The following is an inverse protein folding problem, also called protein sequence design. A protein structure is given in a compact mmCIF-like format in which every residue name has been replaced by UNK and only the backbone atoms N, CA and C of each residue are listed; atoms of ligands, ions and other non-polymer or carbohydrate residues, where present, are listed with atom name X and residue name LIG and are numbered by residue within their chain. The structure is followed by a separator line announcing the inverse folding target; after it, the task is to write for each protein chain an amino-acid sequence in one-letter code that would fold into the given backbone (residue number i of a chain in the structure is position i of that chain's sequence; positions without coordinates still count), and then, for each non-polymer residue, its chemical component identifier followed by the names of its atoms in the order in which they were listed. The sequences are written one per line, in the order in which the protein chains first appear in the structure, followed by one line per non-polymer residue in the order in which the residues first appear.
data_IF_880183993206
#
_entry.id   IF_880183993206
#
_cell.length_a   1.000
_cell.length_b   1.000
_cell.length_c   1.000
_cell.angle_alpha   90.00
_cell.angle_beta   90.00
_cell.angle_gamma   90.00
#
_symmetry.space_group_name_H-M   'P 1'
#
loop_
_entity.id
_entity.type
_entity.pdbx_description
1 polymer ?
#
# COMPACT_ATOMS: atom_id res chain seq x y z
N UNK A 1 9.53 0.50 -13.52
CA UNK A 1 10.87 0.00 -12.86
C UNK A 1 11.15 -1.11 -13.21
N UNK A 2 12.30 -1.38 -13.31
CA UNK A 2 13.36 -2.54 -13.47
C UNK A 2 13.34 -3.50 -12.79
N UNK A 3 13.98 -5.01 -13.20
CA UNK A 3 13.83 -6.16 -12.52
C UNK A 3 14.00 -6.16 -11.01
N UNK A 4 15.13 -5.50 -10.69
CA UNK A 4 15.49 -5.76 -9.36
C UNK A 4 13.90 -4.33 -8.34
N UNK A 5 14.04 -3.61 -9.16
CA UNK A 5 12.98 -3.01 -8.29
C UNK A 5 11.73 -3.14 -8.23
N UNK A 6 10.97 -4.34 -9.11
CA UNK A 6 9.54 -4.60 -9.03
C UNK A 6 9.77 -6.24 -8.54
N UNK A 7 10.77 -6.67 -8.29
CA UNK A 7 10.67 -7.80 -7.63
C UNK A 7 11.04 -7.39 -5.67
N UNK A 8 11.42 -6.43 -5.51
CA UNK A 8 12.01 -6.07 -4.02
C UNK A 8 10.29 -5.43 -4.04
N UNK A 9 9.74 -4.46 -4.61
CA UNK A 9 8.39 -4.18 -4.33
C UNK A 9 6.92 -4.86 -3.95
N UNK A 10 7.07 -5.66 -4.84
CA UNK A 10 6.16 -7.19 -4.79
C UNK A 10 6.47 -7.92 -3.30
N UNK A 11 7.71 -7.89 -2.50
CA UNK A 11 8.06 -8.40 -1.81
C UNK A 11 7.81 -7.52 -0.58
N UNK A 12 6.53 -7.45 0.06
CA UNK A 12 6.39 -6.73 1.17
C UNK A 12 7.37 -6.55 2.56
N UNK A 13 7.87 -7.81 2.60
CA UNK A 13 9.16 -7.87 3.51
C UNK A 13 10.14 -6.89 3.33
N UNK A 14 10.42 -7.64 2.18
CA UNK A 14 11.86 -6.86 1.55
C UNK A 14 11.86 -5.12 1.51
N UNK A 15 10.62 -5.10 1.00
CA UNK A 15 10.07 -3.40 0.49
C UNK A 15 9.98 -2.46 1.98
N UNK A 16 9.37 -3.34 2.68
CA UNK A 16 9.21 -2.47 3.89
C UNK A 16 10.98 -2.22 4.53
N UNK A 17 11.37 -3.39 5.19
CA UNK A 17 13.31 -3.39 5.09
C UNK A 17 14.10 -2.42 4.48
N UNK A 18 13.97 -2.14 3.12
CA UNK A 18 14.47 -1.33 2.56
C UNK A 18 13.40 0.20 2.54
N UNK A 19 12.86 0.44 2.79
CA UNK A 19 11.52 1.54 3.10
C UNK A 19 12.52 1.71 4.70
N UNK A 20 12.31 1.29 5.64
CA UNK A 20 12.82 1.57 7.04
C UNK A 20 14.16 1.73 7.53
N UNK A 21 14.45 1.37 6.36
CA UNK A 21 16.02 1.79 6.22
C UNK A 21 16.43 3.14 5.65
N UNK A 22 15.73 3.42 4.86
CA UNK A 22 16.01 4.77 4.20
C UNK A 22 14.83 5.88 5.33
N UNK A 23 14.21 5.56 6.06
CA UNK A 23 13.72 6.63 7.54
C UNK A 23 12.42 6.57 7.17
N UNK A 24 11.49 5.72 5.66
CA UNK A 24 9.79 5.96 5.99
C UNK A 24 9.25 4.50 7.19
N UNK A 25 8.42 5.83 8.22
CA UNK A 25 7.51 4.71 9.10
C UNK A 25 6.93 3.56 8.93
N UNK A 26 6.84 2.26 8.75
CA UNK A 26 6.54 1.36 8.45
C UNK A 26 5.64 0.69 9.62
N UNK A 27 4.85 -0.59 9.31
CA UNK A 27 4.43 -1.00 10.47
C UNK A 27 5.25 -2.11 11.41
N UNK A 28 5.44 -2.37 12.10
CA UNK A 28 6.19 -3.54 13.31
C UNK A 28 5.50 -4.79 12.25
N UNK A 29 6.79 -5.52 12.01
CA UNK A 29 5.97 -6.81 11.24
C UNK A 29 7.29 -8.10 11.67
N UNK A 30 6.37 -9.36 11.62
CA UNK A 30 7.46 -10.51 11.51
C UNK A 30 6.80 -11.09 10.50
N UNK A 31 7.71 -12.23 9.38
CA UNK A 31 7.82 -12.98 8.62
C UNK A 31 8.12 -14.31 9.42
N UNK A 32 7.01 -15.10 9.17
CA UNK A 32 6.65 -16.36 9.68
C UNK A 32 5.90 -17.27 8.98
N UNK A 33 6.22 -18.94 8.85
CA UNK A 33 5.65 -19.44 7.59
C UNK A 33 4.31 -20.12 8.73
N UNK A 34 3.29 -19.68 8.27
CA UNK A 34 2.17 -19.98 8.17
C UNK A 34 1.75 -21.05 9.14
N UNK A 35 2.48 -22.26 9.03
CA UNK A 35 2.55 -23.36 10.54
C UNK A 35 3.21 -23.42 11.52
N UNK A 36 3.52 -22.15 11.80
CA UNK A 36 4.18 -21.72 12.88
C UNK A 36 2.80 -21.19 13.49
N UNK A 37 2.08 -20.37 12.80
CA UNK A 37 1.37 -20.32 13.87
C UNK A 37 0.17 -20.80 14.03
N UNK A 38 0.53 -21.27 15.62
CA UNK A 38 -0.50 -22.07 16.23
C UNK A 38 -1.93 -21.65 17.11
N UNK A 39 -1.92 -22.16 18.24
CA UNK A 39 -3.13 -21.37 18.31
C UNK A 39 -3.06 -20.51 19.31
N UNK A 40 -1.40 -19.67 19.60
CA UNK A 40 -1.33 -18.21 20.14
C UNK A 40 -1.22 -17.22 19.36
N UNK A 41 -1.63 -16.23 19.57
CA UNK A 41 -0.96 -15.08 18.46
C UNK A 41 0.01 -14.77 18.60
N UNK A 42 0.65 -14.41 17.43
CA UNK A 42 2.02 -14.23 16.95
C UNK A 42 2.57 -12.64 17.54
N UNK A 43 1.73 -11.83 17.55
CA UNK A 43 1.84 -10.80 17.71
C UNK A 43 0.52 -10.32 18.46
N UNK A 44 0.38 -9.14 19.71
CA UNK A 44 -0.73 -8.82 20.29
C UNK A 44 -1.83 -7.96 19.52
N UNK A 45 -2.90 -8.64 19.11
CA UNK A 45 -3.95 -7.93 18.28
C UNK A 45 -4.41 -6.63 18.50
N UNK A 46 -4.81 -5.42 17.69
CA UNK A 46 -5.21 -6.09 16.33
C UNK A 46 -4.08 -6.31 15.57
N UNK A 47 -3.96 -6.99 14.63
CA UNK A 47 -3.12 -7.68 13.60
C UNK A 47 -3.13 -8.14 11.95
N UNK A 48 -2.59 -7.78 11.07
CA UNK A 48 -3.24 -7.77 9.96
C UNK A 48 -2.16 -9.15 9.06
N UNK A 49 -3.10 -10.22 8.63
CA UNK A 49 -1.69 -11.48 7.87
C UNK A 49 -2.01 -11.28 6.91
N UNK A 50 -1.08 -11.42 6.06
CA UNK A 50 -0.82 -11.13 4.16
C UNK A 50 0.06 -12.09 3.78
N UNK A 51 -0.20 -12.44 2.63
CA UNK A 51 0.81 -13.03 1.95
C UNK A 51 1.67 -12.29 1.24
N UNK A 52 3.21 -12.41 1.36
CA UNK A 52 4.12 -11.80 1.26
C UNK A 52 4.30 -11.37 -0.11
N UNK A 53 3.84 -12.04 -1.18
CA UNK A 53 4.11 -11.81 -2.56
C UNK A 53 2.87 -11.54 -3.75
N UNK A 54 1.80 -11.02 -3.25
CA UNK A 54 0.00 -10.84 -3.78
C UNK A 54 0.04 -9.48 -3.87
N UNK A 55 -1.27 -8.75 -4.60
CA UNK A 55 -1.73 -8.00 -4.55
C UNK A 55 -2.93 -7.62 -4.62
N UNK A 56 -3.76 -7.34 -4.84
CA UNK A 56 -5.27 -6.81 -4.79
C UNK A 56 -5.82 -7.24 -3.16
N UNK A 57 -5.25 -7.46 -2.23
CA UNK A 57 -6.10 -7.91 -1.19
C UNK A 57 -6.38 -9.42 -0.72
N UNK A 58 -5.78 -10.11 -1.88
CA UNK A 58 -5.76 -11.30 -1.76
C UNK A 58 -5.19 -12.19 -0.79
N UNK A 59 -5.58 -12.65 0.25
CA UNK A 59 -4.93 -13.87 1.39
C UNK A 59 -5.05 -12.76 2.50
N UNK A 60 -5.52 -11.58 2.29
CA UNK A 60 -5.56 -10.75 3.26
C UNK A 60 -6.55 -10.96 4.67
N UNK A 61 -5.87 -10.82 5.79
CA UNK A 61 -6.73 -12.14 6.84
C UNK A 61 -6.63 -10.17 7.80
N UNK A 62 -7.88 -9.97 8.42
CA UNK A 62 -7.37 -8.83 9.84
C UNK A 62 -7.93 -9.83 11.18
N UNK A 63 -6.97 -9.62 12.00
CA UNK A 63 -7.02 -10.26 13.37
C UNK A 63 -7.76 -8.77 14.50
N UNK A 64 -8.82 -9.29 15.10
CA UNK A 64 -9.41 -8.22 15.72
C UNK A 64 -9.31 -8.29 17.06
N UNK A 65 -9.23 -7.11 18.05
CA UNK A 65 -8.71 -7.08 18.90
C UNK A 65 -9.22 -8.03 19.88
N UNK A 66 -10.45 -8.55 19.86
CA UNK A 66 -11.45 -9.29 20.56
C UNK A 66 -11.31 -10.97 20.30
N UNK A 67 -10.06 -11.06 19.17
CA UNK A 67 -10.28 -12.41 18.49
C UNK A 67 -9.42 -13.32 19.44
N UNK A 68 -9.90 -14.91 20.05
CA UNK A 68 -9.23 -15.30 20.85
C UNK A 68 -7.94 -16.20 20.32
N UNK A 69 -8.33 -16.67 19.45
CA UNK A 69 -6.95 -17.22 18.69
C UNK A 69 -6.85 -17.22 17.25
N UNK A 70 -5.71 -16.79 16.48
CA UNK A 70 -5.36 -16.79 15.54
C UNK A 70 -6.52 -17.43 14.29
N UNK A 71 -6.88 -16.74 13.25
CA UNK A 71 -8.07 -17.62 12.08
C UNK A 71 -7.22 -18.62 11.98
N UNK A 72 -7.77 -19.51 11.76
CA UNK A 72 -7.50 -21.01 11.24
C UNK A 72 -7.19 -21.16 9.89
N UNK A 73 -8.01 -20.34 9.35
CA UNK A 73 -7.91 -20.50 7.24
C UNK A 73 -6.28 -19.88 6.99
N UNK A 74 -5.18 -19.66 7.91
CA UNK A 74 -4.01 -19.25 7.97
C UNK A 74 -3.08 -20.10 7.29
N UNK A 75 -3.44 -21.31 8.63
CA UNK A 75 -2.85 -22.60 8.71
C UNK A 75 -3.09 -23.81 7.87
N UNK A 76 -4.82 -23.51 7.24
CA UNK A 76 -5.86 -24.59 6.56
C UNK A 76 -5.04 -24.64 4.90
N UNK A 77 -5.60 -26.23 4.38
CA UNK A 77 -5.05 -26.60 3.00
C UNK A 77 -5.86 -25.39 1.77
N UNK A 78 -6.63 -24.56 2.08
CA UNK A 78 -7.51 -23.48 1.68
C UNK A 78 -6.54 -22.45 1.09
N UNK A 79 -5.44 -22.07 1.91
CA UNK A 79 -4.25 -21.36 1.68
C UNK A 79 -3.73 -21.08 0.53
N UNK A 80 -3.98 -20.50 -0.55
CA UNK A 80 -3.02 -20.63 -1.85
C UNK A 80 -2.03 -20.17 -1.98
N UNK A 81 -1.47 -19.22 -1.31
CA UNK A 81 -0.57 -17.70 -1.10
C UNK A 81 0.45 -18.21 -0.52
N UNK A 82 1.16 -19.64 -0.68
CA UNK A 82 2.39 -19.82 -0.11
C UNK A 82 2.66 -19.92 1.52
N UNK A 83 3.52 -20.59 1.82
CA UNK A 83 4.03 -20.84 2.83
C UNK A 83 4.52 -19.71 4.04
N UNK A 84 4.84 -18.58 3.21
CA UNK A 84 5.65 -17.79 4.06
C UNK A 84 4.40 -16.17 4.22
N UNK A 85 4.12 -15.95 5.43
CA UNK A 85 3.06 -14.90 5.34
C UNK A 85 3.66 -13.52 6.11
N UNK A 86 3.19 -12.21 6.26
CA UNK A 86 3.48 -11.22 6.40
C UNK A 86 2.58 -10.61 7.65
N UNK A 87 2.97 -10.85 9.14
CA UNK A 87 1.84 -10.31 10.13
C UNK A 87 2.57 -9.09 10.25
N UNK A 88 1.09 -8.26 10.47
CA UNK A 88 1.79 -7.08 10.82
C UNK A 88 0.56 -6.25 11.61
N UNK A 89 1.41 -5.24 12.49
CA UNK A 89 0.60 -4.42 13.44
C UNK A 89 -0.86 -3.56 12.32
N UNK A 90 -1.78 -3.82 13.19
CA UNK A 90 -2.94 -3.04 12.19
C UNK A 90 -2.97 -1.81 12.59
N UNK A 91 -2.76 -0.88 11.76
CA UNK A 91 -2.93 0.67 11.71
C UNK A 91 -4.40 1.23 10.89
N UNK A 92 -5.07 1.93 12.12
CA UNK A 92 -6.74 2.10 11.72
C UNK A 92 -6.29 3.53 11.40
N UNK A 93 -7.38 4.24 10.78
CA UNK A 93 -7.54 5.88 10.37
C UNK A 93 -7.65 5.30 8.60
N UNK A 94 -7.81 6.51 8.06
CA UNK A 94 -7.86 6.48 7.17
C UNK A 94 -6.89 5.68 5.70
N UNK A 95 -7.29 5.86 4.43
CA UNK A 95 -6.49 5.04 3.66
C UNK A 95 -5.94 6.03 2.84
N UNK A 96 -4.83 6.14 2.25
CA UNK A 96 -4.49 7.59 1.51
C UNK A 96 -3.32 6.95 0.41
N UNK A 97 -3.02 7.25 -0.51
CA UNK A 97 -2.28 7.10 -1.68
C UNK A 97 -1.76 8.10 -2.18
N UNK A 98 -0.54 7.82 -2.77
CA UNK A 98 0.51 9.29 -3.22
C UNK A 98 1.24 7.94 -4.72
N UNK A 99 1.20 8.78 -5.68
CA UNK A 99 1.99 8.39 -6.83
C UNK A 99 3.37 9.08 -7.21
N UNK A 100 4.44 8.58 -7.07
CA UNK A 100 5.45 9.36 -8.25
C UNK A 100 5.47 8.74 -9.10
N UNK A 101 6.20 10.08 -10.35
CA UNK A 101 6.03 9.90 -11.84
C UNK A 101 7.40 10.47 -11.73
N UNK A 102 8.59 9.60 -12.44
CA UNK A 102 9.95 10.02 -12.15
C UNK A 102 10.58 10.22 -11.04
N UNK A 103 10.64 11.46 -10.81
CA UNK A 103 11.10 12.25 -9.46
C UNK A 103 10.82 13.32 -8.74
N UNK A 104 9.25 12.93 -8.75
CA UNK A 104 8.40 14.24 -8.60
C UNK A 104 6.95 13.55 -7.74
N UNK A 105 6.93 13.40 -6.74
CA UNK A 105 5.81 12.81 -6.21
C UNK A 105 4.75 13.78 -6.59
N UNK A 106 3.32 13.24 -6.81
CA UNK A 106 2.12 14.09 -7.61
C UNK A 106 1.47 14.37 -6.08
N UNK A 107 -0.04 14.02 -6.51
CA UNK A 107 -0.60 14.47 -5.29
C UNK A 107 -0.73 13.42 -4.19
N UNK A 108 -1.63 13.51 -3.64
CA UNK A 108 -1.98 12.03 -2.36
C UNK A 108 -3.79 12.13 -2.33
N UNK A 109 -4.16 10.94 -3.35
CA UNK A 109 -5.75 11.06 -3.01
C UNK A 109 -6.02 9.84 -1.56
N UNK A 110 -7.08 10.56 -1.09
CA UNK A 110 -7.82 9.67 -0.41
C UNK A 110 -9.07 8.30 -0.88
N UNK A 111 -8.76 7.22 -0.17
CA UNK A 111 -9.54 6.17 -0.41
C UNK A 111 -11.08 6.12 0.26
N UNK A 112 -11.95 6.30 0.02
CA UNK A 112 -13.00 6.08 1.42
C UNK A 112 -13.96 5.35 1.15
N UNK A 113 -13.82 3.57 1.67
CA UNK A 113 -14.67 2.94 1.00
C UNK A 113 -16.20 2.96 1.57
N UNK A 114 -17.16 2.50 0.30
CA UNK A 114 -18.48 2.63 0.28
C UNK A 114 -19.31 1.34 0.87
N UNK A 115 -19.81 1.67 2.06
CA UNK A 115 -20.30 -0.21 2.61
C UNK A 115 -19.74 -0.78 3.43
N UNK A 116 -17.84 -1.09 3.28
CA UNK A 116 -17.12 -2.06 4.16
C UNK A 116 -16.72 -1.11 4.82
N UNK A 117 -15.80 -1.42 6.33
CA UNK A 117 -15.09 -1.05 7.21
C UNK A 117 -13.56 -1.00 6.53
N UNK A 118 -13.30 -1.49 5.61
CA UNK A 118 -12.09 -2.05 4.56
C UNK A 118 -11.93 -1.86 2.89
N UNK A 119 -10.93 -1.51 2.27
CA UNK A 119 -10.69 -1.76 0.78
C UNK A 119 -10.41 -3.39 0.85
N UNK A 120 -11.19 -4.01 0.87
CA UNK A 120 -11.02 -5.47 -0.50
C UNK A 120 -11.40 -5.10 -1.96
N UNK A 121 -10.94 -6.84 -2.19
CA UNK A 121 -10.99 -6.36 -3.42
C UNK A 121 -12.51 -6.01 -4.45
N UNK A 122 -14.03 -6.17 -3.89
CA UNK A 122 -14.72 -5.69 -4.29
C UNK A 122 -14.93 -4.17 -4.18
N UNK A 123 -14.15 -3.58 -2.96
CA UNK A 123 -14.23 -2.35 -3.17
C UNK A 123 -13.12 -1.61 -3.94
N UNK A 124 -12.70 -2.83 -4.80
CA UNK A 124 -11.41 -2.28 -5.89
C UNK A 124 -11.61 -2.01 -7.15
N UNK A 125 -12.75 -3.12 -7.77
CA UNK A 125 -13.12 -3.03 -9.03
C UNK A 125 -14.91 -3.21 -9.33
N UNK A 126 -15.66 -2.89 -8.37
CA UNK A 126 -16.82 -2.75 -8.33
C UNK A 126 -17.45 -1.22 -8.84
N UNK A 127 -17.50 -0.45 -9.29
CA UNK A 127 -17.66 0.80 -9.72
C UNK A 127 -19.11 1.48 -8.74
N UNK A 128 -18.71 2.27 -7.75
CA UNK A 128 -19.66 2.73 -7.23
C UNK A 128 -19.31 2.31 -5.37
N UNK A 129 -18.03 1.34 -5.38
CA UNK A 129 -17.61 0.92 -4.22
C UNK A 129 -16.57 1.56 -2.73
N UNK A 130 -16.30 2.45 -3.75
CA UNK A 130 -15.59 3.57 -3.13
C UNK A 130 -15.02 5.11 -3.64
N UNK A 131 -14.91 6.05 -2.72
CA UNK A 131 -15.33 7.48 -3.17
C UNK A 131 -13.82 7.95 -3.07
N UNK A 132 -13.05 8.51 -4.42
CA UNK A 132 -11.79 8.97 -4.45
C UNK A 132 -11.76 10.38 -3.88
N UNK A 133 -11.10 10.75 -3.05
CA UNK A 133 -10.69 12.39 -2.87
C UNK A 133 -9.79 12.76 -3.47
N UNK A 134 -8.96 13.38 -4.35
CA UNK A 134 -8.08 13.89 -4.86
C UNK A 134 -8.14 15.23 -5.22
N UNK A 135 -7.61 16.15 -4.57
CA UNK A 135 -6.18 15.77 -3.75
C UNK A 135 -6.67 15.90 -2.53
N UNK A 136 -6.75 14.88 -1.43
CA UNK A 136 -6.78 14.88 0.04
C UNK A 136 -7.09 15.40 0.82
N UNK A 137 -8.70 15.77 1.21
CA UNK A 137 -8.15 16.99 2.65
C UNK A 137 -7.78 16.71 3.97
N UNK A 138 -6.68 16.81 3.55
CA UNK A 138 -5.76 16.67 5.09
C UNK A 138 -4.91 17.95 5.29
N UNK A 139 -4.44 18.11 6.89
CA UNK A 139 -3.37 18.67 6.83
C UNK A 139 -2.22 19.06 6.09
N UNK A 140 -1.57 20.34 5.51
CA UNK A 140 -0.17 20.50 4.74
C UNK A 140 0.52 19.80 4.72
N UNK A 141 1.27 19.39 6.39
CA UNK A 141 1.89 18.91 7.02
C UNK A 141 2.26 17.79 6.67
N UNK A 142 1.23 17.20 6.79
CA UNK A 142 0.95 15.64 6.56
C UNK A 142 0.57 15.38 5.00
N UNK A 143 0.11 16.39 4.78
CA UNK A 143 0.22 16.18 2.78
C UNK A 143 1.74 16.24 2.35
N UNK A 144 2.32 17.12 3.21
CA UNK A 144 3.97 17.14 2.58
C UNK A 144 4.80 15.81 2.88
N UNK A 145 4.52 15.28 4.28
CA UNK A 145 5.17 14.12 4.59
C UNK A 145 4.71 12.96 3.90
N UNK A 146 3.26 12.62 3.26
CA UNK A 146 3.45 11.38 2.77
C UNK A 146 4.03 11.69 1.21
N UNK A 147 4.16 12.71 0.56
CA UNK A 147 4.78 12.97 -0.57
C UNK A 147 6.41 12.87 -0.34
N UNK A 148 6.64 13.15 0.66
CA UNK A 148 8.44 12.72 1.28
C UNK A 148 8.01 11.53 1.60
N UNK A 149 7.52 10.81 1.77
CA UNK A 149 7.84 9.30 2.54
C UNK A 149 7.43 8.36 0.91
N UNK A 150 6.74 8.66 0.28
CA UNK A 150 6.17 8.05 -1.13
C UNK A 150 7.60 8.38 -1.94
N UNK A 151 8.17 9.43 -2.03
CA UNK A 151 9.59 10.36 -2.92
C UNK A 151 10.66 8.77 -2.24
N UNK A 152 11.06 8.99 -0.70
CA UNK A 152 12.14 8.54 -0.45
C UNK A 152 11.76 7.01 -0.47
N UNK A 153 10.52 6.44 -0.55
CA UNK A 153 10.26 4.88 -0.48
C UNK A 153 10.45 4.38 -2.37
N UNK A 154 10.34 5.40 -3.41
CA UNK A 154 10.55 5.19 -4.45
C UNK A 154 11.98 5.28 -4.95
N UNK A 155 12.68 5.96 -4.55
CA UNK A 155 14.32 6.34 -4.92
C UNK A 155 14.95 4.87 -3.97
N UNK A 156 14.63 4.93 -2.93
CA UNK A 156 15.24 3.81 -1.54
C UNK A 156 14.93 1.93 -2.33
N UNK A 157 13.63 1.66 -3.17
CA UNK A 157 13.33 0.80 -3.85
C UNK A 157 14.49 0.58 -5.38
N UNK A 158 14.55 2.04 -5.86
CA UNK A 158 15.09 1.77 -7.12
C UNK A 158 13.97 2.01 -8.43
N UNK A 159 12.68 2.31 -8.03
CA UNK A 159 11.46 2.17 -8.87
C UNK A 159 11.88 3.36 -9.74
N UNK A 160 11.06 3.61 -11.05
CA UNK A 160 11.12 4.38 -11.84
C UNK A 160 9.96 4.33 -12.90
N UNK A 161 10.14 5.41 -13.25
CA UNK A 161 8.52 5.71 -14.34
C UNK A 161 7.64 5.95 -13.20
N UNK A 162 6.22 5.36 -12.97
CA UNK A 162 5.30 5.55 -12.08
C UNK A 162 5.03 4.65 -11.26
N UNK A 163 5.07 4.87 -9.84
CA UNK A 163 4.92 4.28 -8.66
C UNK A 163 3.71 4.51 -8.08
N UNK A 164 3.05 3.35 -7.60
CA UNK A 164 2.15 4.06 -5.90
C UNK A 164 2.41 3.73 -4.78
N UNK A 165 2.42 4.66 -3.95
CA UNK A 165 2.36 4.07 -2.60
C UNK A 165 1.19 4.25 -1.34
N UNK A 166 0.47 2.97 -1.16
CA UNK A 166 -0.74 3.40 -0.64
C UNK A 166 0.26 3.07 1.43
N UNK A 167 -0.83 4.29 2.46
CA UNK A 167 -0.24 4.35 3.50
C UNK A 167 -1.56 4.71 4.56
N UNK A 168 -1.72 4.41 5.18
CA UNK A 168 -2.53 4.60 6.66
C UNK A 168 -2.19 5.62 7.33
N UNK A 169 -3.48 6.55 7.75
CA UNK A 169 -3.61 7.62 8.69
C UNK A 169 -4.16 7.71 10.07
N UNK A 170 -3.40 7.51 10.94
CA UNK A 170 -4.43 7.06 12.31
C UNK A 170 -4.74 8.87 12.91
N UNK A 171 -5.27 9.63 12.93
CA UNK A 171 -6.18 11.30 12.85
C UNK A 171 -6.90 10.84 14.39
N UNK A 172 -7.10 9.62 14.51
CA UNK A 172 -8.36 9.77 16.03
C UNK A 172 -7.95 10.47 17.39
N UNK A 173 -6.68 10.35 17.58
CA UNK A 173 -6.35 10.96 18.33
C UNK A 173 -5.34 12.16 18.65
N UNK A 174 -5.17 12.92 17.46
CA UNK A 174 -4.08 14.20 17.12
C UNK A 174 -4.73 14.37 15.30
N UNK A 175 -4.49 15.64 15.31
CA UNK A 175 -4.65 16.25 14.34
C UNK A 175 -3.35 15.95 13.18
N UNK A 176 -1.77 15.79 13.90
CA UNK A 176 -0.80 15.15 13.18
C UNK A 176 -0.72 13.85 13.08
N UNK A 177 -1.72 13.40 13.85
CA UNK A 177 -1.63 11.70 13.58
C UNK A 177 -0.20 10.93 13.70
N UNK A 178 -0.57 9.62 13.56
CA UNK A 178 0.57 8.79 13.12
C UNK A 178 0.30 8.64 11.42
N UNK A 179 0.80 8.45 10.12
CA UNK A 179 1.07 8.05 8.90
C UNK A 179 2.00 7.26 8.84
N UNK A 180 1.78 5.76 8.00
CA UNK A 180 2.54 4.47 8.15
C UNK A 180 2.26 4.39 6.76
N UNK A 181 3.55 4.06 5.75
CA UNK A 181 3.96 3.62 4.88
C UNK A 181 3.49 2.00 4.78
N UNK A 182 2.54 1.51 3.84
CA UNK A 182 2.48 0.00 3.87
C UNK A 182 2.64 -0.73 3.13
N UNK A 183 2.76 -0.46 1.40
CA UNK A 183 3.84 -0.79 0.27
C UNK A 183 3.79 0.41 -1.27
N UNK A 184 4.49 -0.60 -1.63
CA UNK A 184 4.55 0.86 -3.02
C UNK A 184 4.63 -0.45 -4.14
N UNK A 185 3.81 0.12 -5.58
CA UNK A 185 3.09 -0.52 -6.56
C UNK A 185 3.91 -0.19 -7.41
N UNK A 186 4.91 -1.25 -8.38
CA UNK A 186 5.35 -1.07 -9.37
C UNK A 186 4.66 -0.96 -11.20
N UNK A 187 3.44 -1.52 -10.53
CA UNK A 187 2.39 -1.56 -11.76
C UNK A 187 1.14 -1.63 -11.17
N UNK A 188 0.77 0.10 -11.11
CA UNK A 188 -0.44 0.25 -10.87
C UNK A 188 -0.96 0.13 -11.74
N UNK A 189 -2.79 -0.02 -11.12
CA UNK A 189 -3.73 -0.05 -12.10
C UNK A 189 -3.90 1.65 -13.00
N UNK A 190 -4.16 0.87 -13.85
CA UNK A 190 -4.28 2.12 -15.36
C UNK A 190 -5.62 2.61 -16.17
N UNK A 191 -6.87 2.19 -15.30
CA UNK A 191 -8.15 2.18 -15.74
C UNK A 191 -8.70 3.65 -14.89
N UNK A 192 -9.77 3.78 -16.06
CA UNK A 192 -10.43 5.35 -15.98
C UNK A 192 -10.77 5.29 -14.48
N UNK A 193 -10.78 4.95 -13.23
CA UNK A 193 -10.96 4.72 -12.21
C UNK A 193 -10.00 4.02 -11.22
N UNK A 194 -8.65 4.15 -11.95
CA UNK A 194 -7.91 4.10 -11.02
C UNK A 194 -7.25 5.53 -10.67
N UNK A 195 -6.69 5.07 -9.33
CA UNK A 195 -5.72 6.10 -8.54
C UNK A 195 -4.68 6.70 -9.30
N UNK A 196 -4.06 6.18 -9.78
CA UNK A 196 -3.19 7.10 -10.53
C UNK A 196 -3.24 8.05 -11.60
N UNK A 197 -4.21 7.77 -12.56
CA UNK A 197 -5.03 8.21 -12.98
C UNK A 197 -5.44 9.66 -12.61
N UNK A 198 -6.41 9.55 -11.54
CA UNK A 198 -6.89 10.31 -10.79
C UNK A 198 -6.00 11.25 -10.22
N UNK A 199 -4.75 10.97 -9.16
CA UNK A 199 -3.67 11.49 -8.83
C UNK A 199 -3.39 12.35 -10.84
N UNK A 200 -3.02 11.75 -11.03
CA UNK A 200 -2.33 12.51 -12.28
C UNK A 200 -3.40 13.95 -12.58
N UNK A 201 -4.74 13.68 -12.92
CA UNK A 201 -5.69 14.09 -13.41
C UNK A 201 -5.30 15.62 -12.20
N UNK A 202 -5.60 15.55 -11.04
CA UNK A 202 -5.73 16.31 -9.90
C UNK A 202 -4.47 17.37 -9.89
N UNK A 203 -3.32 16.60 -10.14
CA UNK A 203 -1.97 17.43 -10.82
C UNK A 203 -2.33 18.36 -12.05
N UNK A 204 -2.99 18.13 -12.72
CA UNK A 204 -3.21 18.88 -14.29
C UNK A 204 -2.52 17.78 -15.50
N UNK A 205 -2.30 16.77 -15.56
CA UNK A 205 -1.81 15.97 -16.56
C UNK A 205 -2.94 15.20 -16.75
N UNK A 206 -3.20 14.81 -18.28
CA UNK A 206 -4.42 14.08 -18.30
C UNK A 206 -4.23 12.99 -18.73
N UNK A 207 -5.14 11.70 -18.75
CA UNK A 207 -4.18 10.42 -19.18
C UNK A 207 -3.68 10.13 -20.40
N UNK A 208 -3.74 10.84 -21.58
CA UNK A 208 -3.24 10.95 -22.89
C UNK A 208 -1.66 11.18 -22.34
N UNK A 209 -1.37 12.68 -21.56
CA UNK A 209 0.16 12.99 -21.30
C UNK A 209 0.45 12.02 -20.18
N UNK A 210 -0.06 11.36 -19.43
CA UNK A 210 0.49 10.26 -18.45
C UNK A 210 1.22 8.94 -19.60
N UNK A 211 0.68 8.60 -20.03
CA UNK A 211 0.60 7.39 -21.15
C UNK A 211 1.26 7.99 -21.69
N UNK A 212 1.73 9.00 -22.63
CA UNK A 212 3.29 9.85 -23.64
C UNK A 212 3.91 9.64 -22.61
N UNK A 213 4.23 10.13 -21.54
CA UNK A 213 5.18 10.36 -20.56
C UNK A 213 5.81 9.39 -20.36
N UNK A 214 4.65 7.86 -19.77
CA UNK A 214 5.24 6.52 -19.66
C UNK A 214 5.82 5.96 -20.70
N UNK A 215 5.49 6.21 -21.65
CA UNK A 215 6.10 5.42 -22.95
C UNK A 215 7.30 6.20 -23.58
N UNK A 216 7.44 7.49 -23.38
CA UNK A 216 9.20 8.08 -23.71
C UNK A 216 9.97 7.90 -22.75
N UNK A 217 9.42 7.69 -21.44
CA UNK A 217 10.39 7.53 -20.61
C UNK A 217 11.01 5.94 -20.28
N UNK A 218 10.36 5.05 -20.89
CA UNK A 218 10.35 3.69 -21.06
C UNK A 218 11.61 3.47 -21.31
N UNK A 219 12.87 2.73 -20.94
CA UNK A 219 14.44 2.71 -21.31
C UNK A 219 14.69 1.57 -20.96
N UNK A 220 15.08 0.37 -21.20
CA UNK A 220 15.82 -0.89 -21.63
C UNK A 220 17.15 -0.87 -20.32
N UNK A 221 18.03 0.40 -21.05
CA UNK A 221 19.14 0.49 -20.63
C UNK A 221 19.38 1.57 -19.84
N UNK A 222 19.25 1.89 -18.62
CA UNK A 222 19.86 2.84 -17.47
C UNK A 222 19.89 1.85 -15.81
#
# INVERSE_FOLDING_TARGET
SGVLASALAMDKDRAKKVAAAAGVAVAPSLLLNRFEIGTEHPMKPPYVVKPVREGSSFGVVIVKEDQVHPPQIISSAEWNYGAEVLVEKYIPGRELTCSVMGDRAMDVCEIIPVGHQFYDYDSKYVAGASTHVCPAKILPNIYQKIQTMALTAHRAIGCRGVSRSDFRFDDRFSEDGEVIWLEINTQPGMTSTSLVPDIARAAGISFGELLSWMVEDASCLR
#
